data_IF_635401912047
#
_entry.id   IF_635401912047
#
_cell.length_a   1.000
_cell.length_b   1.000
_cell.length_c   1.000
_cell.angle_alpha   90.00
_cell.angle_beta   90.00
_cell.angle_gamma   90.00
#
_symmetry.space_group_name_H-M   'P 1'
#
loop_
_entity.id
_entity.type
_entity.pdbx_description
1 polymer ?
#
# COMPACT_ATOMS: atom_id res chain seq x y z
N UNK A 1 -16.98 -20.24 -6.25
CA UNK A 1 -18.26 -19.67 -6.40
C UNK A 1 -18.98 -18.73 -4.64
N UNK A 2 -19.23 -17.43 -5.27
CA UNK A 2 -19.79 -16.71 -4.02
C UNK A 2 -21.14 -16.87 -4.10
N UNK A 3 -21.96 -16.44 -2.67
CA UNK A 3 -23.08 -15.77 -2.98
C UNK A 3 -23.55 -14.44 -3.15
N UNK A 4 -22.79 -13.76 -3.21
CA UNK A 4 -23.14 -12.39 -4.12
C UNK A 4 -22.23 -12.63 -5.41
N UNK A 5 -22.34 -11.62 -6.14
CA UNK A 5 -21.63 -11.66 -7.37
C UNK A 5 -21.11 -10.18 -7.20
N UNK A 6 -19.42 -10.72 -7.64
CA UNK A 6 -18.63 -9.78 -7.81
C UNK A 6 -18.29 -9.29 -9.37
N UNK A 7 -17.74 -8.29 -9.65
CA UNK A 7 -17.06 -8.17 -11.23
C UNK A 7 -15.96 -8.74 -11.33
N UNK A 8 -15.53 -9.15 -10.80
CA UNK A 8 -14.30 -9.86 -10.56
C UNK A 8 -14.57 -11.64 -10.45
N UNK A 9 -14.86 -12.52 -10.63
CA UNK A 9 -15.17 -13.61 -10.39
C UNK A 9 -14.05 -14.56 -10.60
N UNK A 10 -13.63 -15.50 -9.82
CA UNK A 10 -12.43 -16.51 -9.87
C UNK A 10 -13.10 -18.13 -9.48
N UNK A 11 -12.57 -18.67 -10.47
CA UNK A 11 -12.49 -20.21 -10.70
C UNK A 11 -11.57 -20.79 -9.77
N UNK A 12 -11.72 -20.88 -8.43
CA UNK A 12 -10.67 -21.04 -7.34
C UNK A 12 -10.71 -22.43 -7.29
N UNK A 13 -9.56 -23.49 -7.22
CA UNK A 13 -9.14 -24.59 -6.58
C UNK A 13 -10.30 -25.09 -5.93
N UNK A 14 -11.02 -24.34 -4.53
CA UNK A 14 -12.32 -25.07 -4.29
C UNK A 14 -13.56 -24.85 -5.09
N UNK A 15 -13.89 -24.32 -5.86
CA UNK A 15 -15.05 -24.37 -6.75
C UNK A 15 -14.44 -25.45 -8.11
N UNK A 16 -13.25 -26.15 -8.31
CA UNK A 16 -12.65 -27.22 -9.08
C UNK A 16 -12.86 -28.23 -8.49
N UNK A 17 -12.38 -28.39 -7.04
CA UNK A 17 -12.98 -29.71 -6.43
C UNK A 17 -14.68 -30.32 -5.85
N UNK A 18 -15.23 -28.71 -5.72
CA UNK A 18 -16.75 -28.46 -5.39
C UNK A 18 -17.19 -29.42 -6.86
N UNK A 19 -16.87 -28.96 -8.08
CA UNK A 19 -17.26 -29.67 -9.43
C UNK A 19 -16.72 -31.18 -9.23
N UNK A 20 -15.43 -31.54 -9.10
CA UNK A 20 -14.66 -32.87 -9.02
C UNK A 20 -16.00 -33.77 -8.19
N UNK A 21 -15.59 -33.31 -7.13
CA UNK A 21 -16.53 -33.82 -5.89
C UNK A 21 -18.02 -34.21 -6.13
N UNK A 22 -18.39 -33.98 -7.38
CA UNK A 22 -20.12 -33.81 -7.76
C UNK A 22 -20.17 -35.34 -8.64
N UNK A 23 -18.56 -35.78 -8.82
CA UNK A 23 -18.21 -36.96 -9.91
C UNK A 23 -19.08 -36.91 -11.31
N UNK A 24 -19.51 -35.63 -11.90
CA UNK A 24 -19.57 -35.16 -13.24
C UNK A 24 -18.46 -34.48 -14.13
N UNK A 25 -17.43 -34.14 -13.58
CA UNK A 25 -16.46 -33.29 -14.41
C UNK A 25 -14.88 -34.22 -13.53
N UNK A 26 -13.77 -33.94 -14.70
CA UNK A 26 -12.77 -34.42 -13.70
C UNK A 26 -11.99 -32.79 -14.27
N UNK A 27 -11.67 -32.57 -12.93
CA UNK A 27 -10.81 -30.80 -12.90
C UNK A 27 -9.49 -30.54 -13.70
N UNK A 28 -9.24 -29.40 -13.73
CA UNK A 28 -7.71 -29.58 -14.39
C UNK A 28 -7.41 -27.94 -13.68
N UNK A 29 -6.71 -28.23 -12.66
CA UNK A 29 -6.41 -27.63 -11.39
C UNK A 29 -5.12 -26.73 -11.68
N UNK A 30 -4.79 -27.20 -13.03
CA UNK A 30 -4.00 -25.68 -13.51
C UNK A 30 -4.40 -24.84 -14.36
N UNK A 31 -5.60 -24.64 -14.45
CA UNK A 31 -6.34 -23.53 -15.12
C UNK A 31 -6.97 -23.02 -14.24
N UNK A 32 -6.99 -22.85 -12.48
CA UNK A 32 -7.86 -22.58 -11.97
C UNK A 32 -7.09 -21.07 -11.04
N UNK A 33 -7.51 -20.01 -10.91
CA UNK A 33 -7.26 -18.90 -10.17
C UNK A 33 -7.00 -18.58 -8.84
N UNK A 34 -6.14 -17.51 -8.59
CA UNK A 34 -5.49 -17.51 -7.76
C UNK A 34 -6.15 -17.05 -6.40
N UNK A 35 -7.19 -17.77 -5.82
CA UNK A 35 -7.83 -17.47 -4.47
C UNK A 35 -6.89 -16.73 -2.90
N UNK A 36 -6.94 -15.49 -3.13
CA UNK A 36 -5.80 -14.97 -1.95
C UNK A 36 -6.73 -14.71 -0.41
N UNK A 37 -8.12 -14.50 -0.47
CA UNK A 37 -8.63 -14.82 0.63
C UNK A 37 -8.84 -15.87 1.61
N UNK A 38 -8.14 -15.66 2.57
CA UNK A 38 -7.90 -16.55 3.60
C UNK A 38 -7.35 -17.63 3.18
N UNK A 39 -6.08 -17.63 2.34
CA UNK A 39 -4.87 -18.22 1.99
C UNK A 39 -3.87 -18.12 3.02
N UNK A 40 -3.71 -19.04 3.42
CA UNK A 40 -2.56 -19.60 4.46
C UNK A 40 -3.22 -18.81 6.15
N UNK A 41 -4.26 -18.51 6.19
CA UNK A 41 -4.59 -17.64 7.68
C UNK A 41 -5.07 -18.74 8.47
N UNK A 42 -4.83 -20.35 8.64
CA UNK A 42 -4.90 -21.37 9.43
C UNK A 42 -6.08 -21.73 10.04
N UNK A 43 -6.63 -22.55 11.25
CA UNK A 43 -7.84 -23.32 11.40
C UNK A 43 -8.73 -22.07 12.24
N UNK A 44 -8.40 -21.02 12.99
CA UNK A 44 -8.88 -20.24 13.33
C UNK A 44 -9.49 -19.22 12.07
N UNK A 45 -8.88 -19.06 11.34
CA UNK A 45 -9.67 -18.06 10.37
C UNK A 45 -11.25 -18.54 9.68
N UNK A 46 -10.62 -20.00 9.56
CA UNK A 46 -11.64 -20.92 9.33
C UNK A 46 -12.87 -21.52 9.88
N UNK A 47 -12.88 -21.51 11.80
CA UNK A 47 -13.67 -22.43 12.27
C UNK A 47 -13.96 -21.64 13.00
N UNK A 48 -13.34 -20.35 13.52
CA UNK A 48 -13.59 -19.69 14.70
C UNK A 48 -14.89 -18.43 14.24
N UNK A 49 -15.03 -17.01 15.06
CA UNK A 49 -15.37 -15.86 14.83
C UNK A 49 -14.31 -14.98 14.15
N UNK A 50 -14.40 -13.89 13.26
CA UNK A 50 -13.72 -13.02 12.73
C UNK A 50 -13.07 -12.33 13.63
N UNK A 51 -13.93 -11.82 14.82
CA UNK A 51 -13.76 -11.35 16.34
C UNK A 51 -11.96 -12.42 16.51
N UNK A 52 -12.57 -13.31 17.15
CA UNK A 52 -11.22 -13.82 17.50
C UNK A 52 -10.24 -14.51 17.00
N UNK A 53 -10.32 -14.44 15.02
CA UNK A 53 -8.70 -14.41 14.48
C UNK A 53 -7.96 -13.08 14.17
N UNK A 54 -9.36 -11.60 14.37
CA UNK A 54 -8.72 -10.22 14.63
C UNK A 54 -7.59 -10.26 16.01
N UNK A 55 -8.31 -10.91 16.81
CA UNK A 55 -7.52 -11.14 18.20
C UNK A 55 -6.53 -11.58 18.05
N UNK A 56 -6.61 -12.97 17.98
CA UNK A 56 -5.05 -13.60 17.61
C UNK A 56 -3.93 -13.08 16.81
N UNK A 57 -4.49 -12.14 15.43
CA UNK A 57 -3.34 -11.50 14.75
C UNK A 57 -2.93 -10.44 15.53
N UNK A 58 -3.88 -9.68 16.04
CA UNK A 58 -3.66 -8.79 16.72
C UNK A 58 -2.53 -9.15 17.96
N UNK A 59 -2.79 -9.90 18.40
CA UNK A 59 -1.70 -10.40 19.80
C UNK A 59 -0.75 -11.38 19.34
N UNK A 60 -0.62 -11.95 18.07
CA UNK A 60 0.61 -11.57 17.49
C UNK A 60 1.53 -10.88 16.68
N UNK A 61 1.15 -9.58 16.55
CA UNK A 61 1.50 -8.57 15.81
C UNK A 61 1.40 -8.53 14.23
N UNK A 62 0.49 -9.29 14.05
CA UNK A 62 0.50 -9.87 12.30
C UNK A 62 -0.92 -8.88 11.95
N UNK A 63 -1.17 -8.44 10.68
CA UNK A 63 -1.98 -7.89 9.96
C UNK A 63 -3.62 -8.60 10.15
N UNK A 64 -4.87 -8.20 10.61
CA UNK A 64 -5.67 -8.65 11.24
C UNK A 64 -6.66 -8.95 9.68
N UNK A 65 -5.53 -8.61 8.38
CA UNK A 65 -6.61 -9.01 6.92
C UNK A 65 -7.22 -10.20 7.45
N UNK A 66 -7.77 -10.76 5.92
CA UNK A 66 -8.81 -9.79 5.16
C UNK A 66 -9.83 -8.34 6.11
N UNK A 67 -10.16 -8.63 7.67
CA UNK A 67 -11.11 -8.04 7.71
C UNK A 67 -10.16 -6.81 8.02
N UNK A 68 -11.04 -5.45 8.62
CA UNK A 68 -10.48 -4.35 9.12
C UNK A 68 -11.38 -3.64 10.29
N UNK A 69 -10.98 -2.26 11.13
CA UNK A 69 -11.48 -1.95 11.80
C UNK A 69 -12.04 -0.75 12.08
N UNK A 70 -11.63 -0.06 10.25
CA UNK A 70 -11.91 1.36 10.09
C UNK A 70 -13.58 1.64 10.21
N UNK A 71 -14.22 2.86 10.77
CA UNK A 71 -15.47 2.85 10.38
C UNK A 71 -15.28 4.34 9.21
N UNK A 72 -15.87 4.12 7.85
CA UNK A 72 -16.05 4.68 6.66
C UNK A 72 -17.29 5.23 6.95
N UNK A 73 -17.28 6.20 6.72
CA UNK A 73 -18.06 7.89 6.92
C UNK A 73 -17.81 9.06 5.59
N UNK A 74 -17.04 8.41 4.65
CA UNK A 74 -16.24 9.43 3.75
C UNK A 74 -17.97 9.13 2.66
N UNK A 75 -18.95 9.10 2.77
CA UNK A 75 -20.13 9.57 1.94
C UNK A 75 -20.90 10.69 2.57
N UNK A 76 -20.45 11.34 3.46
CA UNK A 76 -21.56 12.32 4.35
C UNK A 76 -20.21 13.59 4.20
N UNK A 77 -19.38 13.34 4.97
CA UNK A 77 -18.27 14.54 5.36
C UNK A 77 -17.51 15.06 4.00
N UNK A 78 -17.54 15.86 3.49
CA UNK A 78 -16.04 16.32 2.08
C UNK A 78 -15.30 16.68 2.80
N UNK A 79 -15.04 16.97 3.56
CA UNK A 79 -13.81 17.25 4.06
C UNK A 79 -12.93 16.22 4.39
N UNK A 80 -12.89 15.01 4.40
CA UNK A 80 -11.83 13.91 4.39
C UNK A 80 -12.20 13.16 3.18
N UNK A 81 -11.09 12.64 2.95
CA UNK A 81 -10.88 11.64 2.05
C UNK A 81 -11.23 10.20 2.37
N UNK A 82 -11.82 9.81 1.05
CA UNK A 82 -12.17 8.06 1.42
C UNK A 82 -11.01 7.24 2.10
N UNK A 83 -10.46 6.90 3.07
CA UNK A 83 -9.80 5.94 3.19
C UNK A 83 -9.69 4.50 3.17
N UNK A 84 -8.89 3.64 1.76
CA UNK A 84 -8.32 2.50 1.27
C UNK A 84 -7.59 1.86 1.71
N UNK A 85 -7.56 0.43 1.51
CA UNK A 85 -6.22 -0.23 1.77
C UNK A 85 -5.83 -1.19 0.75
N UNK A 86 -5.25 -2.10 0.28
CA UNK A 86 -4.94 -3.04 -0.06
C UNK A 86 -5.91 -4.24 -0.11
N UNK A 87 -6.52 -5.04 -1.02
CA UNK A 87 -7.16 -6.32 -0.83
C UNK A 87 -5.78 -7.55 -0.33
N UNK A 88 -6.58 -8.59 -0.21
CA UNK A 88 -5.38 -9.27 0.16
C UNK A 88 -4.47 -9.93 -0.65
N UNK A 89 -5.32 -9.91 -1.81
CA UNK A 89 -4.40 -10.71 -3.51
C UNK A 89 -3.45 -9.29 -3.64
N UNK A 90 -3.81 -8.31 -3.36
CA UNK A 90 -2.66 -6.86 -3.75
C UNK A 90 -3.37 -6.76 -5.32
N UNK A 91 -4.37 -7.27 -5.98
CA UNK A 91 -5.09 -6.93 -7.47
C UNK A 91 -5.76 -6.01 -7.13
N UNK A 92 -5.72 -5.38 -6.24
CA UNK A 92 -7.42 -3.98 -6.20
C UNK A 92 -6.69 -3.67 -4.81
N UNK A 93 -7.31 -2.70 -4.56
CA UNK A 93 -7.35 -1.63 -3.30
C UNK A 93 -9.19 -1.62 -3.18
N UNK A 94 -9.78 -0.78 -1.68
CA UNK A 94 -10.41 -0.98 -0.70
C UNK A 94 -11.19 -0.78 0.29
N UNK A 95 -12.59 0.25 0.61
CA UNK A 95 -12.63 0.68 1.72
C UNK A 95 -13.36 -0.32 2.48
N UNK A 96 -13.05 0.11 3.90
CA UNK A 96 -13.43 -0.87 5.49
C UNK A 96 -15.13 -0.82 4.70
N UNK A 97 -15.88 -1.86 4.91
CA UNK A 97 -17.44 -1.58 4.70
C UNK A 97 -17.99 -2.09 5.61
N UNK A 98 -17.25 -1.62 6.83
CA UNK A 98 -18.01 -1.48 8.57
C UNK A 98 -18.96 -0.47 8.34
N UNK A 99 -19.78 -0.49 8.44
CA UNK A 99 -21.07 0.75 9.07
C UNK A 99 -21.66 0.49 10.13
N UNK A 100 -22.94 1.57 10.40
CA UNK A 100 -23.73 1.62 11.36
C UNK A 100 -25.15 0.85 10.95
N UNK A 101 -26.06 0.49 11.45
CA UNK A 101 -26.78 -0.49 11.67
C UNK A 101 -28.02 0.86 11.94
N UNK A 102 -29.23 0.51 12.09
CA UNK A 102 -30.17 1.00 12.45
C UNK A 102 -30.81 0.67 13.64
N UNK A 103 -30.62 -1.01 13.14
CA UNK A 103 -31.27 -1.93 14.61
C UNK A 103 -30.00 -2.50 14.81
N UNK A 104 -30.31 -2.96 15.91
CA UNK A 104 -29.10 -3.54 17.14
C UNK A 104 -29.19 -4.80 16.12
N UNK A 105 -27.41 -5.81 15.61
CA UNK A 105 -27.06 -6.69 15.62
C UNK A 105 -27.84 -7.83 16.70
N UNK A 106 -27.94 -8.88 15.86
CA UNK A 106 -27.37 -10.68 16.79
C UNK A 106 -26.20 -10.65 17.33
N UNK A 107 -26.53 -10.87 18.35
CA UNK A 107 -25.03 -10.73 20.05
C UNK A 107 -23.88 -11.37 19.20
N UNK A 108 -24.43 -12.54 18.62
CA UNK A 108 -23.17 -13.27 17.97
C UNK A 108 -22.31 -12.70 16.62
N UNK A 109 -23.14 -11.30 16.45
CA UNK A 109 -22.40 -10.59 15.35
C UNK A 109 -21.78 -9.25 15.85
N UNK A 110 -21.64 -9.16 17.51
CA UNK A 110 -21.31 -7.67 18.05
C UNK A 110 -19.95 -8.14 18.13
N UNK A 111 -18.91 -7.24 17.02
CA UNK A 111 -17.30 -7.32 16.86
C UNK A 111 -16.61 -6.64 18.22
N UNK A 112 -17.12 -5.60 18.39
CA UNK A 112 -16.84 -3.60 18.87
C UNK A 112 -17.26 -3.69 19.80
N UNK A 113 -16.20 -2.76 20.55
CA UNK A 113 -16.58 -2.15 21.94
C UNK A 113 -16.04 -0.53 22.13
N UNK A 114 -16.67 0.09 22.52
CA UNK A 114 -15.85 1.95 22.93
C UNK A 114 -15.55 1.47 24.35
N UNK A 115 -14.51 2.05 24.58
CA UNK A 115 -13.51 2.48 26.18
C UNK A 115 -14.25 3.55 26.72
N UNK A 116 -14.83 4.37 25.60
CA UNK A 116 -14.91 6.34 25.77
C UNK A 116 -15.88 6.45 25.61
N UNK A 117 -16.80 6.63 26.49
CA UNK A 117 -18.58 7.18 26.66
C UNK A 117 -18.63 8.31 26.18
N UNK A 118 -19.11 8.97 25.48
CA UNK A 118 -19.76 8.33 23.67
C UNK A 118 -19.11 8.81 22.76
N UNK A 119 -18.12 9.18 22.38
CA UNK A 119 -17.62 9.67 21.23
C UNK A 119 -16.49 8.71 20.14
N UNK A 120 -17.12 8.26 19.36
CA UNK A 120 -16.57 7.71 18.16
C UNK A 120 -16.35 8.57 17.70
N UNK A 121 -14.71 8.40 17.39
CA UNK A 121 -14.00 9.26 16.37
C UNK A 121 -14.00 9.12 14.88
N UNK A 122 -14.59 9.79 13.91
CA UNK A 122 -14.48 10.03 12.57
C UNK A 122 -12.81 9.37 12.11
N UNK A 123 -12.84 8.19 11.81
CA UNK A 123 -11.75 7.57 10.64
C UNK A 123 -10.36 6.84 11.79
N UNK A 124 -11.12 6.64 12.62
CA UNK A 124 -10.35 6.04 14.03
C UNK A 124 -10.85 3.94 14.09
N UNK A 125 -9.90 3.29 14.06
CA UNK A 125 -10.02 2.28 14.24
C UNK A 125 -10.82 2.01 15.72
N UNK A 126 -11.58 1.17 15.27
CA UNK A 126 -12.86 1.14 16.62
C UNK A 126 -12.31 -0.43 17.40
N UNK A 127 -11.99 -0.10 18.68
CA UNK A 127 -11.38 -1.37 19.57
C UNK A 127 -12.20 -2.66 19.21
N UNK A 128 -11.76 -4.02 19.38
CA UNK A 128 -12.35 -5.60 19.02
C UNK A 128 -12.64 -5.53 20.39
N UNK A 129 -13.91 -6.14 20.49
CA UNK A 129 -14.47 -7.00 21.96
C UNK A 129 -13.73 -7.35 22.21
N UNK A 130 -13.27 -7.82 23.65
CA UNK A 130 -12.26 -8.27 24.40
C UNK A 130 -12.99 -9.64 25.11
N UNK A 131 -13.92 -9.95 25.31
CA UNK A 131 -15.09 -10.43 26.20
C UNK A 131 -14.88 -10.01 27.66
N UNK A 132 -14.13 -9.13 28.07
CA UNK A 132 -14.24 -8.17 29.34
C UNK A 132 -14.84 -7.16 28.81
N UNK A 133 -15.63 -6.79 29.63
CA UNK A 133 -16.48 -5.45 29.28
C UNK A 133 -16.33 -4.76 30.00
N UNK A 134 -15.59 -4.56 31.48
CA UNK A 134 -15.04 -3.70 32.25
C UNK A 134 -14.68 -2.26 32.35
N UNK A 135 -15.53 -1.19 31.54
CA UNK A 135 -15.25 -0.06 31.12
C UNK A 135 -15.36 0.11 29.29
N UNK A 136 -15.94 -1.32 29.29
CA UNK A 136 -16.63 -1.50 27.75
C UNK A 136 -17.40 -1.78 27.21
N UNK A 137 -18.18 -0.40 26.53
CA UNK A 137 -19.66 -1.00 26.22
C UNK A 137 -19.46 -1.22 24.70
N UNK A 138 -20.62 -2.40 24.13
CA UNK A 138 -20.65 -3.33 23.20
C UNK A 138 -21.82 -2.32 22.18
N UNK A 139 -20.90 -2.12 20.97
CA UNK A 139 -21.22 -1.45 19.86
C UNK A 139 -22.23 -2.27 18.69
N UNK A 140 -23.66 -2.46 19.49
CA UNK A 140 -24.15 -3.44 19.17
C UNK A 140 -24.76 -3.11 18.12
N UNK A 141 -24.63 -2.36 17.34
CA UNK A 141 -25.05 -1.72 15.71
C UNK A 141 -24.35 -1.25 14.83
N UNK A 142 -22.74 -1.72 15.22
CA UNK A 142 -21.70 -1.92 14.05
C UNK A 142 -21.56 -3.02 13.53
N UNK A 143 -21.18 -3.31 12.36
CA UNK A 143 -20.86 -4.78 11.77
C UNK A 143 -20.19 -4.35 10.10
N UNK A 144 -19.85 -5.44 9.57
CA UNK A 144 -19.73 -5.09 8.12
C UNK A 144 -21.06 -5.71 7.32
N UNK A 145 -20.47 -4.66 5.83
CA UNK A 145 -22.19 -4.32 5.21
C UNK A 145 -22.77 -5.74 4.87
N UNK A 146 -21.96 -7.04 5.01
CA UNK A 146 -22.29 -8.10 4.43
C UNK A 146 -22.69 -9.12 5.19
N UNK A 147 -23.97 -9.56 5.43
CA UNK A 147 -24.82 -10.29 6.13
C UNK A 147 -24.05 -11.85 5.82
N UNK A 148 -23.81 -12.05 4.75
CA UNK A 148 -23.35 -13.48 4.27
C UNK A 148 -21.77 -13.40 4.69
N UNK A 149 -21.10 -12.48 5.00
CA UNK A 149 -19.42 -12.57 5.59
C UNK A 149 -19.95 -12.69 7.10
N UNK A 150 -20.74 -13.05 7.44
CA UNK A 150 -21.29 -13.14 9.24
C UNK A 150 -21.06 -11.29 9.48
N UNK A 151 -21.40 -10.52 8.79
CA UNK A 151 -20.97 -8.90 9.34
C UNK A 151 -19.88 -9.17 9.47
N UNK A 152 -18.64 -9.79 9.20
CA UNK A 152 -17.72 -9.06 9.48
C UNK A 152 -16.83 -8.16 8.09
N UNK A 153 -16.37 -7.09 8.96
CA UNK A 153 -15.91 -6.13 8.14
C UNK A 153 -14.43 -6.22 7.34
N UNK A 154 -14.56 -6.03 6.21
CA UNK A 154 -13.71 -6.57 5.32
C UNK A 154 -13.60 -5.07 4.63
N UNK A 155 -11.87 -5.05 3.84
CA UNK A 155 -11.63 -4.30 2.37
C UNK A 155 -12.46 -4.81 1.17
N UNK A 156 -13.81 -3.86 0.51
CA UNK A 156 -14.30 -3.82 -0.17
C UNK A 156 -13.57 -3.11 -1.54
N UNK A 157 -13.91 -3.82 -2.32
CA UNK A 157 -13.43 -3.24 -3.67
C UNK A 157 -14.51 -2.21 -4.38
N UNK A 158 -13.83 -0.84 -4.68
CA UNK A 158 -14.47 0.10 -5.30
C UNK A 158 -14.96 -0.24 -6.59
N UNK A 159 -16.14 0.20 -7.12
CA UNK A 159 -16.99 -0.03 -8.66
C UNK A 159 -17.74 1.30 -8.61
N UNK A 160 -17.48 2.18 -9.74
CA UNK A 160 -18.12 3.33 -10.34
C UNK A 160 -18.78 3.11 -11.33
N UNK A 161 -20.12 2.99 -11.51
CA UNK A 161 -20.99 2.94 -12.55
C UNK A 161 -21.67 4.81 -13.25
N UNK A 162 -21.99 3.83 -14.64
CA UNK A 162 -22.90 5.34 -15.09
C UNK A 162 -24.77 5.26 -14.93
N UNK A 163 -25.09 6.01 -14.87
CA UNK A 163 -26.68 6.50 -14.57
C UNK A 163 -27.51 5.77 -15.12
N UNK A 164 -27.04 4.39 -15.66
CA UNK A 164 -27.61 3.03 -16.64
C UNK A 164 -26.99 2.05 -15.95
N UNK A 165 -25.97 2.44 -14.66
CA UNK A 165 -25.72 0.74 -14.11
C UNK A 165 -24.26 0.46 -14.84
N UNK A 166 -23.57 0.81 -15.84
CA UNK A 166 -22.77 0.30 -16.34
C UNK A 166 -21.87 0.58 -15.48
N UNK A 167 -20.65 -0.56 -15.34
CA UNK A 167 -19.19 -0.23 -14.32
C UNK A 167 -18.39 1.02 -15.62
N UNK A 168 -17.85 2.31 -15.29
CA UNK A 168 -16.92 2.82 -16.09
C UNK A 168 -15.22 2.78 -14.95
N UNK A 169 -15.78 2.56 -13.97
CA UNK A 169 -13.93 2.54 -13.32
C UNK A 169 -13.93 1.37 -12.48
N UNK A 170 -12.97 1.34 -11.99
CA UNK A 170 -12.99 0.07 -10.80
C UNK A 170 -11.54 -0.01 -9.98
N UNK A 171 -11.23 -0.98 -9.33
CA UNK A 171 -9.75 -0.66 -7.99
C UNK A 171 -8.88 -1.02 -8.64
N UNK A 172 -9.10 -2.37 -9.61
CA UNK A 172 -8.15 -3.49 -10.00
C UNK A 172 -7.31 -2.64 -10.43
N UNK A 173 -5.77 -2.83 -10.52
CA UNK A 173 -4.46 -2.40 -10.38
C UNK A 173 -4.25 -3.07 -11.78
N UNK A 174 -4.61 -4.33 -12.39
CA UNK A 174 -4.70 -4.60 -13.82
C UNK A 174 -5.60 -4.18 -15.32
N UNK A 175 -6.54 -3.06 -14.77
CA UNK A 175 -7.31 -2.77 -15.77
C UNK A 175 -6.89 -1.36 -16.15
N UNK A 176 -5.68 -1.51 -17.07
CA UNK A 176 -5.21 -0.18 -17.78
C UNK A 176 -6.31 0.62 -18.31
N UNK A 177 -7.39 0.55 -18.23
CA UNK A 177 -8.63 1.59 -18.54
C UNK A 177 -8.97 2.59 -17.14
N UNK A 178 -8.30 2.15 -16.08
CA UNK A 178 -9.05 2.92 -14.79
C UNK A 178 -7.98 4.44 -14.73
N UNK A 179 -6.79 4.30 -15.80
CA UNK A 179 -6.13 5.68 -15.72
C UNK A 179 -7.02 6.66 -16.93
N UNK A 180 -8.09 7.44 -16.22
CA UNK A 180 -9.04 8.21 -17.02
C UNK A 180 -7.89 9.29 -18.04
N UNK A 181 -7.62 10.05 -17.05
CA UNK A 181 -6.71 11.05 -17.58
C UNK A 181 -4.94 11.26 -16.67
N UNK A 182 -4.21 11.21 -17.42
CA UNK A 182 -3.04 10.97 -17.04
C UNK A 182 -2.64 12.49 -15.96
N UNK A 183 -3.11 13.42 -16.59
CA UNK A 183 -2.88 15.04 -15.52
C UNK A 183 -3.94 14.87 -14.25
N UNK A 184 -4.39 14.15 -14.43
CA UNK A 184 -5.44 14.24 -13.01
C UNK A 184 -4.69 12.49 -11.80
N UNK A 185 -3.68 11.98 -12.20
CA UNK A 185 -3.02 11.28 -11.54
C UNK A 185 -2.26 11.43 -10.38
N UNK A 186 -2.85 11.81 -9.45
CA UNK A 186 -2.47 12.62 -7.88
C UNK A 186 -2.17 11.85 -7.25
N UNK A 187 -1.93 9.97 -7.22
CA UNK A 187 -1.45 9.37 -6.78
C UNK A 187 -0.02 8.50 -7.59
N UNK A 188 0.59 9.16 -8.95
CA UNK A 188 1.26 8.85 -9.58
C UNK A 188 1.25 6.71 -10.11
N UNK A 189 -0.34 6.59 -10.64
CA UNK A 189 -0.50 5.71 -10.50
C UNK A 189 -0.11 4.72 -12.10
N UNK A 190 0.32 3.58 -11.92
CA UNK A 190 0.48 2.97 -13.04
C UNK A 190 -0.49 1.48 -13.01
N UNK A 191 -1.37 1.51 -14.10
CA UNK A 191 -2.00 0.32 -14.49
C UNK A 191 -1.57 -0.67 -15.61
N UNK A 192 -2.13 -2.12 -15.51
CA UNK A 192 -0.96 -3.10 -16.15
C UNK A 192 -1.40 -4.39 -15.57
N UNK A 193 -0.90 -5.40 -16.54
CA UNK A 193 -0.46 -6.70 -16.20
C UNK A 193 0.36 -7.26 -15.06
N UNK A 194 1.47 -6.28 -14.77
CA UNK A 194 2.55 -6.60 -13.68
C UNK A 194 1.89 -4.88 -12.50
N UNK A 195 1.09 -4.73 -12.46
CA UNK A 195 0.58 -3.47 -11.28
C UNK A 195 0.08 -4.13 -10.20
N UNK A 196 0.89 -3.89 -8.79
CA UNK A 196 0.53 -4.15 -7.72
C UNK A 196 0.04 -3.35 -6.84
N UNK A 197 -1.49 -3.48 -5.82
CA UNK A 197 -1.68 -2.74 -5.08
C UNK A 197 -0.42 -2.54 -4.10
N UNK A 198 -0.33 -0.97 -3.55
CA UNK A 198 0.79 -0.74 -2.27
C UNK A 198 0.01 -0.50 -1.20
N UNK A 199 0.41 0.03 0.32
CA UNK A 199 -0.13 0.60 0.92
C UNK A 199 0.83 2.02 1.14
N UNK A 200 -0.33 3.21 1.35
CA UNK A 200 0.40 4.32 1.05
C UNK A 200 0.31 4.43 3.22
N UNK A 201 1.55 5.21 3.19
CA UNK A 201 2.11 5.76 4.71
C UNK A 201 0.94 7.07 4.62
N UNK A 202 0.05 7.12 5.89
CA UNK A 202 -0.63 8.40 5.78
C UNK A 202 0.39 10.06 5.63
N UNK A 203 -0.28 10.85 5.39
CA UNK A 203 -0.45 11.92 4.98
C UNK A 203 0.17 12.17 3.11
N UNK A 204 -0.60 11.65 2.17
CA UNK A 204 -0.57 11.67 1.23
C UNK A 204 -1.19 13.06 0.56
N UNK A 205 -0.41 13.85 0.74
CA UNK A 205 -0.59 15.38 -0.13
C UNK A 205 -0.45 15.77 -1.13
N UNK A 206 -0.97 16.52 -1.92
CA UNK A 206 -0.74 17.99 -3.04
C UNK A 206 -0.87 19.23 -2.75
N UNK A 207 0.39 19.86 -2.91
CA UNK A 207 0.59 21.48 -2.52
C UNK A 207 0.77 22.36 -3.75
N UNK A 208 0.29 23.48 -3.74
CA UNK A 208 0.03 24.45 -4.22
C UNK A 208 0.40 25.75 -3.74
N UNK A 209 1.86 26.43 -3.40
CA UNK A 209 2.32 27.37 -2.94
C UNK A 209 1.64 27.02 -1.57
N UNK A 210 1.08 27.78 -0.96
CA UNK A 210 0.88 27.52 0.36
C UNK A 210 -0.48 26.77 0.55
N UNK A 211 -1.16 26.21 -0.27
CA UNK A 211 -2.48 25.06 -0.34
C UNK A 211 -2.04 23.69 -0.18
N UNK A 212 -2.99 23.22 0.95
CA UNK A 212 -2.76 21.75 0.96
C UNK A 212 -4.10 20.98 0.86
N UNK A 213 -3.57 19.95 -0.15
CA UNK A 213 -5.29 19.28 -0.49
C UNK A 213 -5.20 17.98 -0.44
N UNK A 214 -6.14 17.34 -0.01
CA UNK A 214 -6.02 15.78 0.45
C UNK A 214 -6.75 14.87 -0.65
N UNK A 215 -6.15 13.79 -1.52
CA UNK A 215 -7.15 13.21 -2.12
C UNK A 215 -8.21 12.72 -2.51
N UNK A 216 -9.29 12.97 -2.94
CA UNK A 216 -10.67 11.89 -2.45
C UNK A 216 -10.79 10.84 -2.13
N UNK A 217 -9.16 10.04 -2.44
CA UNK A 217 -9.06 8.69 -2.28
C UNK A 217 -7.94 8.69 -1.77
N UNK A 218 -7.71 7.77 -0.54
CA UNK A 218 -6.07 8.23 0.00
C UNK A 218 -5.85 6.35 0.42
N UNK A 219 -4.70 6.48 1.00
CA UNK A 219 -4.22 5.15 2.11
C UNK A 219 -3.56 3.74 0.89
N UNK A 220 -4.01 4.22 -0.62
CA UNK A 220 -3.43 2.81 -1.16
C UNK A 220 -3.42 3.32 -2.61
N UNK A 221 -2.40 2.73 -3.45
CA UNK A 221 -2.38 2.65 -4.78
C UNK A 221 -1.77 1.47 -5.79
N UNK A 222 -2.00 1.64 -7.38
CA UNK A 222 -1.85 0.36 -7.87
C UNK A 222 -0.50 1.05 -9.01
N UNK A 223 0.15 0.19 -8.90
CA UNK A 223 2.03 0.71 -9.28
C UNK A 223 2.24 -0.64 -9.87
N UNK A 224 3.31 -0.55 -11.01
CA UNK A 224 3.86 -1.60 -11.64
C UNK A 224 4.80 -1.59 -11.46
N UNK A 225 5.70 -3.00 -11.07
CA UNK A 225 7.09 -3.42 -10.48
C UNK A 225 7.92 -4.01 -11.47
N UNK A 226 9.05 -4.08 -11.07
CA UNK A 226 10.40 -5.08 -12.07
C UNK A 226 10.94 -5.71 -10.66
N UNK A 227 11.71 -6.72 -11.09
CA UNK A 227 12.75 -7.67 -10.53
C UNK A 227 13.54 -7.61 -10.88
N UNK A 228 14.68 -7.51 -9.85
CA UNK A 228 16.31 -7.10 -10.86
C UNK A 228 17.08 -7.13 -8.94
N UNK A 229 17.66 -8.34 -8.68
CA UNK A 229 18.55 -8.45 -7.52
C UNK A 229 19.97 -7.19 -7.47
N UNK A 230 20.26 -6.90 -8.74
CA UNK A 230 20.86 -5.37 -8.76
C UNK A 230 20.74 -4.91 -8.17
N UNK A 231 19.14 -4.60 -8.43
CA UNK A 231 19.06 -2.98 -7.84
C UNK A 231 18.13 -3.23 -6.91
N UNK A 232 18.39 -4.38 -6.01
CA UNK A 232 17.35 -4.51 -4.33
C UNK A 232 16.33 -4.97 -4.71
N UNK A 233 16.11 -5.68 -5.42
CA UNK A 233 15.26 -6.53 -5.44
C UNK A 233 14.03 -6.53 -5.98
N UNK A 234 12.97 -5.77 -5.45
CA UNK A 234 11.76 -5.22 -5.90
C UNK A 234 11.93 -3.75 -5.90
N UNK A 235 11.71 -3.75 -7.42
CA UNK A 235 11.52 -2.04 -7.39
C UNK A 235 10.12 -1.84 -8.32
N UNK A 236 9.31 -0.54 -7.70
CA UNK A 236 8.31 0.01 -7.49
C UNK A 236 8.28 0.67 -8.87
N UNK A 237 7.52 0.96 -9.79
CA UNK A 237 7.61 2.01 -10.93
C UNK A 237 6.25 2.80 -10.77
N UNK A 238 6.44 4.08 -10.74
CA UNK A 238 5.16 4.84 -10.92
C UNK A 238 5.30 5.87 -12.01
N UNK A 239 4.26 6.87 -11.99
CA UNK A 239 4.15 7.46 -13.21
C UNK A 239 5.16 9.07 -13.27
N UNK A 240 5.56 9.51 -14.48
CA UNK A 240 6.62 10.13 -14.09
C UNK A 240 8.18 9.30 -14.10
N UNK A 241 8.38 8.31 -14.23
CA UNK A 241 9.63 7.51 -14.60
C UNK A 241 10.19 6.85 -12.92
N UNK A 242 9.46 7.61 -12.25
CA UNK A 242 10.18 7.54 -10.70
C UNK A 242 9.95 5.97 -10.29
N UNK A 243 11.23 5.37 -9.84
CA UNK A 243 11.66 3.78 -9.26
C UNK A 243 11.64 4.13 -7.79
N UNK A 244 11.11 3.36 -7.08
CA UNK A 244 11.51 3.00 -5.59
C UNK A 244 11.97 1.81 -5.42
N UNK A 245 13.28 1.51 -5.28
CA UNK A 245 13.84 0.03 -4.58
C UNK A 245 13.32 -0.18 -3.19
N UNK A 246 12.36 -1.63 -3.23
CA UNK A 246 12.55 -1.70 -2.43
C UNK A 246 12.61 -3.00 -1.34
N UNK A 247 14.20 -2.78 -0.57
CA UNK A 247 15.00 -3.56 -0.56
C UNK A 247 14.75 -4.35 0.84
N UNK A 248 14.03 -4.06 1.66
CA UNK A 248 13.53 -4.45 2.88
C UNK A 248 11.53 -3.94 3.09
N UNK A 249 10.89 -5.07 3.65
CA UNK A 249 9.52 -5.12 3.74
C UNK A 249 8.95 -3.80 4.56
N UNK A 250 8.15 -2.89 4.63
CA UNK A 250 7.72 -2.22 5.44
C UNK A 250 8.72 -0.45 5.37
N UNK A 251 9.54 -1.19 4.37
CA UNK A 251 10.21 0.30 4.94
C UNK A 251 9.74 0.97 4.23
N UNK A 252 9.84 2.45 4.12
CA UNK A 252 8.90 3.64 3.95
C UNK A 252 9.19 4.56 2.34
N UNK A 253 9.04 4.32 1.51
CA UNK A 253 9.22 5.14 -0.13
C UNK A 253 9.28 6.46 0.10
N UNK A 254 9.91 7.51 0.08
CA UNK A 254 9.56 9.01 -0.18
C UNK A 254 9.02 9.58 -1.43
N UNK A 255 7.81 9.90 -1.37
CA UNK A 255 7.47 10.30 -3.15
C UNK A 255 7.04 11.78 -2.89
N UNK A 256 8.37 12.00 -3.84
CA UNK A 256 8.02 13.68 -4.39
C UNK A 256 8.11 14.16 -5.90
N UNK A 257 7.07 14.85 -6.31
CA UNK A 257 7.29 14.78 -7.92
C UNK A 257 6.23 15.68 -7.68
N UNK A 258 6.20 16.87 -8.91
CA UNK A 258 5.48 18.08 -9.65
C UNK A 258 4.58 17.25 -10.79
N UNK A 259 3.54 17.59 -10.86
CA UNK A 259 2.45 17.84 -11.65
C UNK A 259 2.46 19.21 -12.64
N UNK A 260 2.90 19.27 -13.57
CA UNK A 260 3.44 20.34 -14.37
C UNK A 260 2.51 20.87 -14.68
N UNK A 261 1.39 20.70 -15.21
CA UNK A 261 -0.21 20.99 -15.65
C UNK A 261 -0.73 21.93 -15.06
N UNK A 262 -0.68 21.39 -13.78
CA UNK A 262 -1.58 21.77 -12.86
C UNK A 262 -0.70 22.58 -11.50
N UNK A 263 0.46 22.53 -12.08
CA UNK A 263 1.91 23.16 -10.68
C UNK A 263 1.62 22.60 -9.50
N UNK A 264 1.17 21.29 -9.19
CA UNK A 264 0.62 20.42 -8.01
C UNK A 264 1.97 19.40 -7.25
N UNK A 265 2.71 20.14 -6.62
CA UNK A 265 3.71 19.09 -5.16
C UNK A 265 2.88 18.13 -5.01
N UNK A 266 2.93 16.74 -5.31
CA UNK A 266 2.66 15.25 -4.58
C UNK A 266 3.69 15.09 -3.70
N UNK A 267 3.16 15.22 -2.62
CA UNK A 267 4.46 14.10 -1.29
C UNK A 267 3.08 13.41 -1.05
N UNK A 268 3.96 12.10 -0.77
CA UNK A 268 3.54 10.86 -0.78
C UNK A 268 4.46 9.58 0.08
N UNK A 269 4.39 9.09 0.55
CA UNK A 269 4.49 7.74 1.05
C UNK A 269 4.12 6.55 1.38
N UNK A 270 5.11 5.87 0.02
CA UNK A 270 4.79 4.25 -0.17
C UNK A 270 5.09 3.13 0.97
N UNK A 271 4.59 1.98 1.46
CA UNK A 271 5.12 1.23 2.36
C UNK A 271 5.53 -0.12 1.64
N UNK A 272 6.58 -0.67 1.45
CA UNK A 272 7.66 -1.30 0.40
C UNK A 272 6.71 -2.45 0.62
N UNK A 273 6.34 -3.24 -0.02
CA UNK A 273 5.69 -4.49 -0.12
C UNK A 273 6.75 -5.65 0.32
N UNK A 274 7.18 -7.47 0.69
CA UNK A 274 7.99 -7.95 0.47
C UNK A 274 8.26 -8.46 -0.79
N UNK A 275 9.62 -8.30 -1.76
CA UNK A 275 9.93 -9.00 -2.64
C UNK A 275 9.34 -10.26 -2.75
N UNK A 276 9.62 -11.42 -1.87
CA UNK A 276 9.18 -12.42 -1.84
C UNK A 276 7.63 -13.02 -2.47
N UNK A 277 6.59 -11.35 -2.39
CA UNK A 277 5.41 -11.93 -2.69
C UNK A 277 5.17 -11.90 -3.67
N UNK A 278 6.04 -11.09 -4.62
CA UNK A 278 6.03 -10.54 -6.41
C UNK A 278 6.75 -11.05 -7.51
N UNK A 279 7.99 -11.06 -6.58
CA UNK A 279 9.31 -11.59 -7.27
C UNK A 279 9.73 -12.98 -7.16
N UNK A 280 10.36 -13.38 -8.07
CA UNK A 280 11.28 -14.84 -8.14
C UNK A 280 12.18 -14.65 -6.99
N UNK A 281 12.43 -16.27 -6.40
CA UNK A 281 13.13 -15.85 -4.84
C UNK A 281 14.48 -15.87 -5.57
N UNK A 282 14.99 -15.87 -6.40
CA UNK A 282 16.51 -16.13 -7.39
C UNK A 282 16.84 -14.08 -7.42
N UNK A 283 15.70 -13.54 -7.30
CA UNK A 283 15.74 -12.01 -7.84
C UNK A 283 15.31 -11.30 -6.21
N UNK A 284 15.29 -12.19 -5.74
CA UNK A 284 14.82 -10.84 -4.01
C UNK A 284 16.24 -11.25 -3.11
N UNK A 285 16.74 -10.27 -2.38
CA UNK A 285 17.71 -10.43 -1.44
C UNK A 285 17.53 -11.19 -0.55
N UNK A 286 18.64 -11.89 -0.37
CA UNK A 286 18.45 -12.83 1.20
C UNK A 286 18.71 -11.31 2.38
N UNK A 287 17.49 -11.16 3.24
CA UNK A 287 17.23 -10.68 4.41
C UNK A 287 17.24 -11.25 5.49
N UNK A 288 19.31 -11.19 5.45
CA UNK A 288 20.07 -11.29 6.57
C UNK A 288 19.14 -10.90 7.71
N UNK A 289 18.56 -11.97 8.67
CA UNK A 289 17.68 -11.99 10.07
C UNK A 289 18.81 -11.19 10.99
N UNK A 290 18.28 -10.02 10.85
CA UNK A 290 19.08 -8.75 12.44
C UNK A 290 18.25 -9.94 13.62
N UNK A 291 19.56 -10.24 14.49
CA UNK A 291 19.22 -10.47 15.91
C UNK A 291 18.45 -10.17 16.02
N UNK A 292 17.32 -10.60 17.16
CA UNK A 292 16.39 -10.10 17.48
C UNK A 292 16.34 -9.12 18.69
N UNK A 293 17.18 -8.89 18.88
CA UNK A 293 17.47 -7.54 19.89
C UNK A 293 17.58 -6.34 19.54
N UNK A 294 17.29 -6.04 18.28
CA UNK A 294 17.05 -4.46 17.77
C UNK A 294 15.96 -4.05 16.62
N UNK A 295 14.86 -4.44 16.60
CA UNK A 295 13.97 -4.81 15.81
C UNK A 295 12.27 -4.04 16.40
N UNK A 296 12.53 -2.91 17.20
CA UNK A 296 11.62 -1.98 17.32
C UNK A 296 10.61 -1.51 16.50
N UNK A 297 9.22 -2.45 16.64
CA UNK A 297 8.20 -2.43 15.38
C UNK A 297 8.18 -0.60 16.41
N UNK A 298 7.22 0.27 16.06
CA UNK A 298 6.89 1.22 16.77
C UNK A 298 5.69 0.80 17.79
N UNK A 299 5.51 0.45 18.91
CA UNK A 299 5.06 0.28 19.86
C UNK A 299 4.64 1.37 20.81
N UNK A 300 3.58 1.40 21.22
CA UNK A 300 3.34 1.98 22.82
C UNK A 300 3.19 1.53 23.63
N UNK A 301 4.15 1.79 24.40
CA UNK A 301 4.47 0.78 25.60
C UNK A 301 3.07 0.51 26.46
N UNK A 302 2.92 -0.85 26.88
CA UNK A 302 2.24 -1.44 27.84
C UNK A 302 3.18 -2.64 27.84
N UNK A 303 3.42 -3.17 29.34
CA UNK A 303 3.68 -4.51 29.76
C UNK A 303 3.05 -5.50 30.08
N UNK A 304 3.24 -6.44 29.60
CA UNK A 304 3.27 -7.81 30.86
C UNK A 304 3.89 -9.37 30.20
N UNK A 305 4.86 -9.87 30.77
CA UNK A 305 5.13 -11.72 30.75
C UNK A 305 4.10 -12.55 30.13
N UNK A 306 4.46 -13.37 29.67
CA UNK A 306 4.47 -14.66 30.17
C UNK A 306 5.11 -15.72 29.10
N UNK A 307 5.74 -16.64 29.06
CA UNK A 307 6.82 -17.58 28.47
C UNK A 307 6.06 -18.50 28.21
N UNK A 308 6.01 -19.59 26.95
CA UNK A 308 6.44 -20.59 26.49
C UNK A 308 7.15 -20.90 25.29
N UNK A 309 7.89 -21.20 25.07
CA UNK A 309 8.36 -22.13 23.55
C UNK A 309 7.74 -23.04 23.17
N UNK A 310 7.80 -23.88 22.09
CA UNK A 310 7.66 -24.66 21.26
C UNK A 310 8.38 -24.94 20.30
N UNK A 311 9.18 -25.84 19.26
CA UNK A 311 9.12 -25.95 18.04
C UNK A 311 8.72 -26.91 17.48
N UNK A 312 8.69 -26.43 16.10
CA UNK A 312 8.98 -28.16 15.33
C UNK A 312 9.22 -27.37 13.60
N UNK A 313 10.57 -28.24 13.59
CA UNK A 313 11.06 -28.00 11.96
C UNK A 313 10.68 -29.56 10.86
N UNK A 314 10.29 -28.82 9.99
CA UNK A 314 10.61 -30.07 8.98
C UNK A 314 11.80 -29.49 7.37
N UNK A 315 12.68 -30.11 7.02
CA UNK A 315 13.30 -30.11 6.17
C UNK A 315 12.77 -31.35 4.97
N UNK A 316 13.34 -30.67 3.69
CA UNK A 316 13.19 -31.76 2.61
C UNK A 316 13.00 -30.56 1.49
N UNK A 317 13.62 -30.82 0.08
CA UNK A 317 14.92 -32.03 -0.71
C UNK A 317 15.61 -30.91 -1.70
N UNK A 318 16.76 -31.15 -1.70
CA UNK A 318 17.46 -30.57 -3.39
C UNK A 318 17.52 -30.96 -4.13
N UNK A 319 17.23 -31.25 -5.76
CA UNK A 319 18.05 -31.49 -6.06
C UNK A 319 19.36 -30.64 -6.89
N UNK A 320 20.59 -30.98 -7.41
CA UNK A 320 22.00 -30.41 -8.55
C UNK A 320 21.42 -29.96 -9.52
N UNK A 321 22.27 -29.33 -10.14
CA UNK A 321 23.16 -29.20 -11.50
C UNK A 321 22.19 -28.80 -12.33
N UNK A 322 22.91 -28.35 -13.95
CA UNK A 322 24.20 -28.14 -14.55
C UNK A 322 24.26 -27.06 -14.98
N UNK A 323 25.57 -26.17 -15.03
CA UNK A 323 25.90 -25.47 -15.69
C UNK A 323 25.80 -25.21 -17.42
N UNK A 324 25.52 -24.05 -18.15
CA UNK A 324 25.75 -23.92 -19.40
C UNK A 324 26.43 -22.24 -19.38
N UNK A 325 27.42 -22.44 -20.06
CA UNK A 325 27.99 -20.80 -20.15
C UNK A 325 27.86 -20.33 -21.83
N UNK A 326 26.93 -18.65 -21.90
CA UNK A 326 27.46 -18.77 -23.47
C UNK A 326 27.89 -16.70 -23.06
N UNK A 327 28.61 -16.52 -23.98
CA UNK A 327 29.37 -15.50 -24.38
C UNK A 327 28.86 -13.99 -24.12
N UNK A 328 29.73 -13.04 -24.13
CA UNK A 328 29.45 -11.81 -24.10
C UNK A 328 29.40 -11.50 -25.61
N UNK A 329 27.93 -10.22 -25.53
CA UNK A 329 27.93 -9.84 -27.18
C UNK A 329 27.56 -8.16 -26.51
N UNK A 330 28.97 -7.37 -26.89
CA UNK A 330 28.81 -5.75 -26.65
C UNK A 330 27.51 -5.33 -28.22
N UNK A 331 26.28 -4.65 -27.58
CA UNK A 331 25.72 -3.87 -28.33
C UNK A 331 25.81 -2.46 -27.59
N UNK A 332 26.38 -1.82 -28.34
CA UNK A 332 25.89 0.20 -27.77
C UNK A 332 24.55 0.17 -28.32
N UNK A 333 23.85 0.43 -27.54
CA UNK A 333 22.30 1.27 -27.78
C UNK A 333 22.66 2.54 -26.86
N UNK A 334 22.22 3.57 -27.77
CA UNK A 334 21.98 4.70 -27.43
C UNK A 334 20.94 5.23 -26.68
N UNK A 335 20.50 5.45 -25.34
CA UNK A 335 19.66 5.66 -24.98
C UNK A 335 19.33 6.92 -25.28
N UNK A 336 17.71 6.56 -25.46
CA UNK A 336 17.01 7.81 -25.71
C UNK A 336 16.27 8.21 -24.63
N UNK A 337 16.83 9.47 -24.16
CA UNK A 337 16.06 9.85 -22.90
C UNK A 337 14.59 10.81 -23.10
N UNK A 338 13.46 10.04 -23.16
CA UNK A 338 11.98 9.93 -23.69
C UNK A 338 11.61 11.09 -22.16
N UNK A 339 11.97 12.41 -22.68
CA UNK A 339 11.84 13.48 -21.69
C UNK A 339 10.03 13.68 -21.24
N UNK A 340 9.46 12.72 -19.87
CA UNK A 340 8.48 13.16 -19.89
C UNK A 340 7.66 14.38 -19.17
N UNK A 341 7.11 15.25 -20.30
CA UNK A 341 6.73 16.23 -19.71
C UNK A 341 5.28 16.50 -19.24
N UNK A 342 4.81 15.62 -18.57
CA UNK A 342 3.61 15.73 -17.50
C UNK A 342 4.18 15.56 -15.63
N UNK A 343 5.42 15.16 -15.74
CA UNK A 343 5.87 15.27 -13.91
C UNK A 343 7.50 15.49 -14.28
N UNK A 344 7.55 16.17 -12.79
CA UNK A 344 9.18 16.55 -12.60
C UNK A 344 9.23 15.37 -11.37
N UNK A 345 10.41 14.63 -11.03
CA UNK A 345 10.42 13.72 -10.16
C UNK A 345 11.68 14.29 -9.71
N UNK A 346 11.56 13.98 -7.68
CA UNK A 346 13.00 14.19 -7.37
C UNK A 346 13.34 12.64 -6.61
N UNK A 347 14.32 12.44 -6.95
CA UNK A 347 14.87 10.67 -6.45
C UNK A 347 15.29 11.23 -5.40
N UNK A 348 15.23 10.08 -4.39
CA UNK A 348 15.52 10.12 -2.75
C UNK A 348 16.73 9.25 -2.40
N UNK A 349 17.29 8.56 -3.13
CA UNK A 349 18.49 7.74 -2.41
C UNK A 349 20.00 7.56 -3.60
N UNK A 350 20.90 7.54 -2.99
CA UNK A 350 22.02 7.65 -3.81
C UNK A 350 22.93 6.75 -3.60
N UNK A 351 23.59 5.99 -4.59
CA UNK A 351 24.71 4.77 -4.39
C UNK A 351 24.06 3.34 -3.86
N UNK A 352 24.30 2.37 -4.59
CA UNK A 352 25.17 2.04 -5.34
C UNK A 352 25.16 1.47 -6.87
N UNK A 353 25.18 1.68 -8.63
CA UNK A 353 25.07 1.05 -9.60
C UNK A 353 24.00 1.58 -10.32
N UNK A 354 24.43 2.90 -10.81
CA UNK A 354 23.69 3.81 -12.27
C UNK A 354 22.47 4.51 -11.69
N UNK A 355 22.03 5.96 -11.78
CA UNK A 355 21.18 6.83 -11.23
C UNK A 355 21.35 7.73 -12.45
N UNK A 356 20.08 7.82 -13.51
CA UNK A 356 19.78 8.93 -14.14
C UNK A 356 18.66 9.24 -14.54
N UNK A 357 18.24 10.25 -14.20
CA UNK A 357 16.91 11.52 -14.29
C UNK A 357 16.97 12.70 -14.17
N UNK A 358 17.54 13.74 -14.57
CA UNK A 358 17.13 14.79 -13.72
C UNK A 358 16.50 15.82 -14.84
N UNK A 359 14.99 16.81 -14.67
CA UNK A 359 14.46 17.98 -15.52
C UNK A 359 13.97 18.82 -14.52
N UNK A 360 14.39 20.14 -14.76
CA UNK A 360 14.51 21.34 -14.04
C UNK A 360 14.71 22.64 -14.81
N UNK A 361 13.45 23.42 -15.57
CA UNK A 361 12.16 23.76 -15.05
C UNK A 361 11.74 24.75 -16.34
N UNK A 362 10.18 24.60 -16.36
CA UNK A 362 9.45 25.43 -16.38
C UNK A 362 7.78 26.06 -15.85
N UNK A 363 7.66 26.92 -14.62
CA UNK A 363 6.77 26.81 -13.92
C UNK A 363 6.22 26.12 -12.62
N UNK A 364 6.77 27.28 -11.63
CA UNK A 364 5.81 27.39 -10.54
C UNK A 364 6.00 25.75 -9.41
N UNK A 365 6.65 25.40 -9.69
CA UNK A 365 7.24 24.00 -8.65
C UNK A 365 7.96 24.37 -7.72
N UNK A 366 7.43 24.75 -6.43
CA UNK A 366 8.03 24.61 -5.36
C UNK A 366 9.15 23.90 -4.81
N UNK A 367 9.79 22.97 -4.87
CA UNK A 367 10.78 21.85 -4.49
C UNK A 367 11.66 22.92 -3.77
N UNK A 368 11.55 22.93 -2.54
CA UNK A 368 12.31 23.50 -1.46
C UNK A 368 13.45 22.82 -1.26
N UNK A 369 14.69 22.92 -1.59
CA UNK A 369 16.05 22.38 -1.05
C UNK A 369 16.43 22.97 0.18
N UNK A 370 16.15 22.87 0.67
CA UNK A 370 17.21 23.46 2.12
C UNK A 370 18.15 23.52 1.71
N UNK A 371 19.36 23.71 1.74
CA UNK A 371 20.24 24.35 1.34
C UNK A 371 20.93 24.53 3.12
N UNK A 372 21.52 23.26 3.15
CA UNK A 372 22.35 23.89 4.78
C UNK A 372 23.75 24.66 4.31
N UNK A 373 23.52 25.88 4.46
CA UNK A 373 24.60 27.05 4.69
C UNK A 373 25.53 26.84 5.77
N UNK A 374 26.56 25.96 5.72
CA UNK A 374 27.34 25.32 6.46
C UNK A 374 28.27 26.58 6.79
N UNK A 375 28.50 27.92 7.20
CA UNK A 375 29.39 28.80 7.44
C UNK A 375 31.15 28.80 6.96
N UNK A 376 30.88 29.54 6.53
CA UNK A 376 32.52 29.27 5.70
C UNK A 376 33.02 30.75 5.54
N UNK A 377 33.57 31.19 7.36
CA UNK A 377 33.80 32.59 7.10
C UNK A 377 35.49 32.48 6.47
N UNK A 378 35.83 32.95 5.42
CA UNK A 378 36.85 33.12 4.83
C UNK A 378 37.35 34.57 4.81
N UNK A 379 38.44 35.12 5.39
CA UNK A 379 39.12 36.41 5.42
C UNK A 379 40.08 36.52 4.31
N UNK A 380 39.24 37.97 3.37
CA UNK A 380 40.00 38.32 2.51
C UNK A 380 39.96 40.20 2.58
N UNK A 381 40.71 40.80 3.51
CA UNK A 381 41.31 41.65 3.68
C UNK A 381 42.28 42.15 2.69
N UNK A 382 41.56 43.37 1.23
CA UNK A 382 42.87 43.84 0.97
C UNK A 382 42.43 45.88 0.77
N UNK A 383 43.03 46.17 0.87
CA UNK A 383 43.21 47.96 0.80
C UNK A 383 42.55 48.32 -0.87
N UNK A 384 41.79 49.24 -0.77
CA UNK A 384 41.80 49.89 -2.00
C UNK A 384 40.95 51.33 -0.89
N UNK A 385 41.48 52.66 -1.16
CA UNK A 385 41.50 54.18 -0.67
C UNK A 385 41.13 54.73 -1.35
N UNK A 386 40.86 56.11 -0.70
CA UNK A 386 40.66 57.35 -1.49
C UNK A 386 39.21 57.88 -2.37
N UNK A 387 38.21 58.48 -1.92
CA UNK A 387 37.74 60.08 -2.62
C UNK A 387 36.94 59.44 -3.62
N UNK A 388 35.69 60.17 -4.46
CA UNK A 388 35.20 61.70 -4.15
C UNK A 388 33.53 61.74 -3.98
N UNK A 389 33.44 63.13 -3.66
CA UNK A 389 31.71 63.24 -3.64
C UNK A 389 31.45 63.24 -4.91
N UNK A 390 29.83 63.64 -4.62
CA UNK A 390 28.91 64.83 -5.03
C UNK A 390 27.37 63.88 -5.19
N UNK A 391 26.73 64.73 -4.40
CA UNK A 391 25.33 64.64 -5.40
C UNK A 391 24.93 64.39 -6.64
N UNK A 392 23.79 63.52 -7.14
CA UNK A 392 22.49 64.56 -7.03
C UNK A 392 21.18 63.87 -7.38
N UNK A 393 20.22 64.32 -7.27
CA UNK A 393 18.52 63.85 -7.46
C UNK A 393 17.98 62.07 -7.36
#
# INVERSE_FOLDING_TARGET
MTATYTNSFQISPITLAMMEDTGWYISNYALSQSFSWGRGRGCTFATASCLEYMLEQSRGGHPITPFCQQLTSSFHNKNNGLQVSCTPGKESYGFCNLIEYSKPLPSEYVYFVNTNFPTVTLNSEINLGTGNLTNQYPLVKLGGKIALANYCPYHQEIEWEDDVGKSIANTHCHVSTNLKDPHHNFKLERFGMNSVCVEHSPNWHLINGDSLFVPPVEGAGCYTFRCSMTEGGLILELAGGMSIPCEVPGEIGEINACLTKQSLTVKGKLVCPDCRLLCPLSECPKIYSIPQNNVTYLRSNYSDDHSSSFLYETNMFIPKSHTIQYSQLIVNETESIDENPLYIVKNSKKTKGIVIQQAILPGACLVNIAYSSASLTFLISIYFVVFFQLFCL
#
